data_IF_687780093312
#
_entry.id   IF_687780093312
#
_cell.length_a   1.000
_cell.length_b   1.000
_cell.length_c   1.000
_cell.angle_alpha   90.00
_cell.angle_beta   90.00
_cell.angle_gamma   90.00
#
_symmetry.space_group_name_H-M   'P 1'
#
loop_
_entity.id
_entity.type
_entity.pdbx_description
1 polymer ?
#
# COMPACT_ATOMS: atom_id res chain seq x y z
N UNK A 1 0.58 3.46 5.94
CA UNK A 1 1.23 2.64 6.80
C UNK A 1 2.57 2.94 6.34
N UNK A 2 3.34 2.87 7.21
CA UNK A 2 5.02 3.72 7.69
C UNK A 2 5.75 3.65 6.51
N UNK A 3 5.99 4.21 5.72
CA UNK A 3 7.01 4.49 4.58
C UNK A 3 8.55 3.90 5.16
N UNK A 4 8.72 4.08 6.61
CA UNK A 4 9.94 3.07 7.40
C UNK A 4 10.06 1.42 7.32
N UNK A 5 8.60 0.90 7.03
CA UNK A 5 9.23 -0.19 7.11
C UNK A 5 9.93 -0.93 6.12
N UNK A 6 9.42 -0.79 4.43
CA UNK A 6 9.69 -1.12 3.16
C UNK A 6 11.51 -0.48 3.61
N UNK A 7 11.53 0.81 3.64
CA UNK A 7 13.07 0.82 3.82
C UNK A 7 13.88 -0.12 5.01
N UNK A 8 13.49 -0.18 6.09
CA UNK A 8 13.94 -1.36 6.95
C UNK A 8 14.21 -2.40 6.47
N UNK A 9 13.24 -2.79 5.62
CA UNK A 9 13.48 -4.38 5.00
C UNK A 9 14.59 -4.22 3.59
N UNK A 10 14.94 -3.33 3.45
CA UNK A 10 15.40 -3.19 2.54
C UNK A 10 17.25 -2.47 2.70
N UNK A 11 16.87 -1.98 3.85
CA UNK A 11 18.59 -2.05 4.68
C UNK A 11 18.55 -2.95 5.17
N UNK A 12 17.87 -3.86 5.79
CA UNK A 12 18.07 -4.92 6.69
C UNK A 12 18.24 -6.45 5.60
N UNK A 13 17.98 -6.43 4.10
CA UNK A 13 18.58 -7.42 3.54
C UNK A 13 19.75 -6.84 2.91
N UNK A 14 20.37 -5.49 2.86
CA UNK A 14 21.32 -4.97 2.14
C UNK A 14 22.60 -5.27 3.27
N UNK A 15 21.94 -4.77 4.88
CA UNK A 15 22.95 -5.42 6.00
C UNK A 15 23.42 -6.31 6.13
N UNK A 16 22.29 -7.37 6.08
CA UNK A 16 22.61 -9.37 6.20
C UNK A 16 23.46 -9.72 4.88
N UNK A 17 23.58 -8.95 3.47
CA UNK A 17 24.15 -9.21 2.49
C UNK A 17 25.98 -8.74 2.64
N UNK A 18 25.82 -7.34 3.12
CA UNK A 18 27.27 -7.04 4.37
C UNK A 18 27.54 -7.61 4.88
N UNK A 19 26.92 -8.11 5.60
CA UNK A 19 27.61 -8.79 6.83
C UNK A 19 28.36 -10.21 6.18
N UNK A 20 27.43 -11.04 5.17
CA UNK A 20 27.96 -12.08 4.89
C UNK A 20 29.36 -11.82 4.57
N UNK A 21 29.31 -10.59 3.63
CA UNK A 21 30.54 -10.86 2.58
C UNK A 21 31.83 -9.95 3.72
N UNK A 22 31.77 -9.27 4.77
CA UNK A 22 32.37 -8.71 6.05
C UNK A 22 32.90 -10.04 6.63
N UNK A 23 31.91 -11.34 7.21
CA UNK A 23 32.39 -12.04 7.95
C UNK A 23 33.18 -12.68 6.92
N UNK A 24 32.76 -13.47 6.04
CA UNK A 24 33.52 -14.19 5.06
C UNK A 24 35.24 -13.62 4.61
N UNK A 25 34.95 -12.40 4.53
CA UNK A 25 36.16 -12.07 4.57
C UNK A 25 37.00 -12.15 5.61
N UNK A 26 36.34 -11.48 6.69
CA UNK A 26 37.27 -11.54 7.82
C UNK A 26 37.69 -13.21 7.97
N UNK A 27 36.60 -13.94 7.82
CA UNK A 27 37.15 -15.72 8.00
C UNK A 27 38.48 -16.06 7.46
N UNK A 28 38.34 -15.60 6.29
CA UNK A 28 39.55 -15.68 5.06
C UNK A 28 40.80 -15.52 5.93
N UNK A 29 41.17 -14.22 6.78
CA UNK A 29 41.48 -13.77 7.10
C UNK A 29 42.29 -13.60 8.59
N UNK A 30 41.54 -14.43 9.19
CA UNK A 30 41.83 -14.58 10.69
C UNK A 30 42.74 -16.50 10.45
N UNK A 31 44.11 -16.15 10.47
CA UNK A 31 44.51 -17.50 10.52
C UNK A 31 44.53 -18.45 11.86
N UNK A 32 44.59 -18.80 11.80
CA UNK A 32 44.56 -20.57 12.97
C UNK A 32 45.84 -20.21 13.01
N UNK A 33 45.98 -20.29 14.63
CA UNK A 33 47.20 -19.66 15.11
C UNK A 33 48.33 -20.95 15.58
N UNK A 34 48.29 -22.14 15.05
CA UNK A 34 49.79 -22.70 14.81
C UNK A 34 50.12 -22.52 13.74
N UNK A 35 49.81 -21.95 12.52
CA UNK A 35 50.12 -21.66 11.37
C UNK A 35 51.17 -20.47 11.77
N UNK A 36 51.18 -19.48 12.28
CA UNK A 36 51.58 -18.00 12.97
C UNK A 36 53.24 -18.56 13.37
N UNK A 37 53.72 -19.40 14.06
CA UNK A 37 54.82 -19.62 14.37
C UNK A 37 56.03 -20.60 13.02
N UNK A 38 54.80 -21.57 12.40
CA UNK A 38 55.81 -22.03 11.63
C UNK A 38 56.08 -20.63 10.42
N UNK A 39 55.16 -19.68 9.70
CA UNK A 39 54.88 -18.81 8.89
C UNK A 39 56.21 -17.81 9.51
N UNK A 40 56.55 -17.53 10.54
CA UNK A 40 57.49 -16.37 10.69
C UNK A 40 59.04 -17.32 10.96
N UNK A 41 59.37 -18.11 11.26
CA UNK A 41 60.77 -18.79 10.76
C UNK A 41 60.77 -19.06 8.65
N UNK A 42 59.85 -19.56 8.32
CA UNK A 42 59.88 -19.34 6.77
C UNK A 42 60.37 -17.96 6.36
N UNK A 43 59.61 -16.74 7.08
CA UNK A 43 59.70 -15.88 6.44
C UNK A 43 61.07 -15.16 6.65
N UNK A 44 61.82 -15.34 8.47
CA UNK A 44 63.09 -15.07 8.53
C UNK A 44 64.06 -15.98 7.74
N UNK A 45 64.06 -17.03 7.09
CA UNK A 45 64.78 -17.69 6.29
C UNK A 45 64.29 -17.30 4.71
N UNK A 46 63.41 -17.17 4.36
CA UNK A 46 63.14 -16.15 3.07
C UNK A 46 64.05 -14.92 3.42
N UNK A 47 63.77 -14.25 4.27
CA UNK A 47 64.57 -12.93 4.47
C UNK A 47 65.94 -12.97 4.49
N UNK A 48 66.41 -13.87 4.65
CA UNK A 48 68.07 -14.34 4.93
C UNK A 48 68.09 -14.31 3.81
N UNK A 49 67.37 -14.94 2.92
CA UNK A 49 67.58 -16.27 1.42
C UNK A 49 68.11 -15.02 0.38
N UNK A 50 66.61 -13.88 0.34
CA UNK A 50 66.42 -13.29 -0.84
C UNK A 50 66.84 -11.42 -0.31
N UNK A 51 66.86 -11.18 1.08
CA UNK A 51 67.17 -9.61 1.10
C UNK A 51 65.69 -9.17 1.94
N UNK A 52 65.47 -8.18 2.60
CA UNK A 52 64.83 -7.41 3.75
C UNK A 52 64.15 -6.59 2.36
N UNK A 53 64.88 -5.90 1.77
CA UNK A 53 64.05 -5.00 0.44
C UNK A 53 63.35 -6.02 -0.55
N UNK A 54 63.47 -7.10 -0.60
CA UNK A 54 62.69 -8.26 -1.53
C UNK A 54 61.56 -8.51 -0.92
N UNK A 55 61.61 -8.86 0.39
CA UNK A 55 60.60 -9.28 1.15
C UNK A 55 59.93 -7.94 1.69
N UNK A 56 60.27 -6.98 1.82
CA UNK A 56 59.23 -5.33 1.76
C UNK A 56 58.27 -5.67 0.52
N UNK A 57 59.17 -5.51 -0.41
CA UNK A 57 58.31 -5.19 -1.92
C UNK A 57 57.29 -6.15 -1.98
N UNK A 58 57.52 -7.56 -1.69
CA UNK A 58 56.70 -8.26 -1.94
C UNK A 58 55.45 -7.83 -0.96
N UNK A 59 55.64 -7.89 0.43
CA UNK A 59 54.31 -7.35 1.03
C UNK A 59 53.59 -6.51 0.77
N UNK A 60 54.65 -5.17 0.29
CA UNK A 60 53.61 -3.81 -0.42
C UNK A 60 53.00 -4.67 -1.47
N UNK A 61 53.03 -5.13 -2.26
CA UNK A 61 52.55 -5.35 -3.56
C UNK A 61 51.35 -6.36 -3.11
N UNK A 62 51.38 -7.29 -2.14
CA UNK A 62 50.39 -8.07 -1.70
C UNK A 62 49.32 -7.37 -1.31
N UNK A 63 49.83 -6.31 0.13
CA UNK A 63 48.92 -5.07 0.47
C UNK A 63 47.87 -4.52 -0.26
N UNK A 64 48.65 -4.11 -1.27
CA UNK A 64 48.20 -3.07 -2.31
C UNK A 64 47.25 -3.83 -3.28
N UNK A 65 47.64 -4.76 -3.98
CA UNK A 65 46.71 -6.02 -4.36
C UNK A 65 45.12 -6.31 -3.79
N UNK A 66 45.89 -6.43 -2.11
CA UNK A 66 44.27 -6.65 -0.90
C UNK A 66 43.64 -6.16 -0.49
N UNK A 67 43.96 -4.54 -0.65
CA UNK A 67 43.21 -3.13 -0.77
C UNK A 67 42.39 -3.25 -2.03
N UNK A 68 43.37 -3.31 -3.06
CA UNK A 68 42.24 -2.92 -4.33
C UNK A 68 41.02 -3.99 -4.41
N UNK A 69 40.83 -5.43 -3.95
CA UNK A 69 39.93 -6.13 -3.92
C UNK A 69 39.43 -6.20 -2.99
N UNK A 70 39.61 -5.40 -1.98
CA UNK A 70 38.60 -5.09 -0.95
C UNK A 70 37.18 -4.37 -1.14
N UNK A 71 38.31 -3.28 -1.99
CA UNK A 71 37.37 -1.53 -2.35
C UNK A 71 36.64 -2.26 -3.41
N UNK A 72 37.18 -2.92 -4.27
CA UNK A 72 36.48 -3.31 -5.76
C UNK A 72 35.32 -4.46 -4.97
N UNK A 73 35.28 -5.40 -4.42
CA UNK A 73 33.91 -6.14 -3.47
C UNK A 73 33.09 -5.14 -2.71
N UNK A 74 33.35 -4.64 -1.80
CA UNK A 74 32.86 -3.06 -1.28
C UNK A 74 31.74 -2.65 -2.17
N UNK A 75 32.14 -1.94 -3.44
CA UNK A 75 31.75 -1.17 -4.18
C UNK A 75 30.87 -1.54 -5.35
N UNK A 76 31.15 -3.29 -5.33
CA UNK A 76 30.41 -3.69 -6.40
C UNK A 76 29.55 -4.29 -5.46
N UNK A 77 29.19 -4.59 -4.21
CA UNK A 77 28.07 -4.82 -3.42
C UNK A 77 27.52 -3.58 -2.92
N UNK A 78 27.83 -2.06 -2.36
CA UNK A 78 27.05 -1.54 -2.90
C UNK A 78 26.37 -1.59 -4.09
N UNK A 79 27.03 -1.14 -5.44
CA UNK A 79 26.17 -1.10 -6.43
C UNK A 79 25.11 -2.15 -6.28
N UNK A 80 24.87 -3.73 -6.54
CA UNK A 80 24.12 -4.43 -6.51
C UNK A 80 23.11 -4.11 -5.34
N UNK A 81 23.28 -3.88 -4.11
CA UNK A 81 22.78 -3.00 -3.04
C UNK A 81 21.54 -2.17 -3.58
N UNK A 82 21.95 -1.20 -4.37
CA UNK A 82 21.36 -0.22 -4.58
C UNK A 82 20.36 -0.18 -5.78
N UNK A 83 20.90 -1.23 -6.91
CA UNK A 83 19.67 -1.90 -7.98
C UNK A 83 19.14 -2.83 -7.30
N UNK A 84 19.15 -3.40 -6.74
CA UNK A 84 18.16 -4.56 -6.25
C UNK A 84 17.30 -3.41 -5.25
N UNK A 85 17.89 -2.71 -4.47
CA UNK A 85 16.73 -1.66 -3.87
C UNK A 85 16.02 -0.60 -4.34
N UNK A 86 16.12 0.06 -5.96
CA UNK A 86 15.92 0.96 -6.77
C UNK A 86 14.95 -0.34 -7.35
N UNK A 87 14.87 -1.30 -8.16
CA UNK A 87 14.03 -2.11 -8.98
C UNK A 87 12.91 -2.80 -7.45
N UNK A 88 13.22 -3.02 -6.42
CA UNK A 88 11.99 -3.47 -5.45
C UNK A 88 11.37 -2.32 -5.57
N UNK A 89 11.56 -1.18 -4.39
CA UNK A 89 10.92 0.23 -4.49
C UNK A 89 10.25 0.19 -5.65
N UNK A 90 10.69 0.13 -6.98
CA UNK A 90 9.75 0.50 -8.19
C UNK A 90 8.83 -0.18 -8.43
N UNK A 91 9.04 -1.98 -8.18
CA UNK A 91 8.16 -2.54 -8.54
C UNK A 91 7.16 -3.07 -7.26
N UNK A 92 7.42 -3.20 -6.45
CA UNK A 92 6.46 -3.36 -4.94
C UNK A 92 5.68 -1.98 -3.96
N UNK A 93 6.98 -1.27 -4.05
CA UNK A 93 6.28 -0.44 -2.80
C UNK A 93 5.61 1.10 -3.20
N UNK A 94 6.30 1.13 -4.86
CA UNK A 94 5.18 2.47 -5.50
C UNK A 94 3.64 2.07 -5.76
N UNK A 95 3.87 0.91 -6.23
CA UNK A 95 2.55 0.20 -6.53
C UNK A 95 1.31 0.20 -4.99
N UNK A 96 1.56 -0.31 -4.08
CA UNK A 96 1.68 -0.56 -2.85
C UNK A 96 0.55 0.73 -2.55
N UNK A 97 1.81 1.89 -2.36
CA UNK A 97 1.25 3.12 -1.93
C UNK A 97 0.30 3.92 -2.95
N UNK A 98 0.31 3.44 -4.23
CA UNK A 98 -0.94 3.96 -5.17
C UNK A 98 -2.24 3.44 -4.74
N UNK A 99 -2.41 2.06 -4.43
CA UNK A 99 -3.26 1.40 -4.05
C UNK A 99 -3.92 1.68 -2.66
N UNK A 100 -2.91 2.12 -1.75
CA UNK A 100 -3.02 2.45 -0.12
C UNK A 100 -3.70 4.07 -0.64
N UNK A 101 -3.17 5.10 -1.19
CA UNK A 101 -4.13 6.20 -1.39
C UNK A 101 -5.16 6.49 -2.48
N UNK A 102 -5.26 5.02 -3.34
CA UNK A 102 -6.74 4.81 -3.96
C UNK A 102 -7.76 4.35 -2.93
N UNK A 103 -7.50 3.16 -2.09
CA UNK A 103 -8.16 2.97 -0.66
C UNK A 103 -8.91 3.87 -0.53
N UNK A 104 -7.81 4.33 -0.06
CA UNK A 104 -8.01 6.05 0.55
C UNK A 104 -8.92 7.36 -0.12
N UNK A 105 -9.84 6.92 -1.08
CA UNK A 105 -10.04 7.91 -2.03
C UNK A 105 -11.67 7.03 -1.90
N UNK A 106 -11.41 5.81 -2.04
CA UNK A 106 -13.03 5.13 -1.51
C UNK A 106 -13.87 5.75 -0.01
N UNK A 107 -12.87 5.61 1.09
CA UNK A 107 -13.65 6.04 1.93
C UNK A 107 -14.54 7.59 2.39
N UNK A 108 -13.49 8.12 1.20
CA UNK A 108 -13.99 9.51 0.82
C UNK A 108 -15.50 9.86 -0.33
N UNK A 109 -15.96 8.44 -0.39
CA UNK A 109 -17.09 8.42 -1.76
C UNK A 109 -16.68 8.57 -2.86
N UNK A 110 -15.44 8.68 -3.09
CA UNK A 110 -14.55 8.73 -4.93
C UNK A 110 -14.47 7.15 -5.41
N UNK A 111 -15.61 6.92 -5.85
CA UNK A 111 -15.41 5.50 -6.45
C UNK A 111 -15.16 5.50 -8.32
N UNK A 112 -14.63 6.36 -8.50
CA UNK A 112 -14.55 6.45 -9.98
C UNK A 112 -12.82 6.34 -9.74
N UNK A 113 -12.03 5.96 -8.69
CA UNK A 113 -10.83 6.07 -8.69
C UNK A 113 -10.46 4.34 -9.36
N UNK A 114 -9.15 4.78 -10.19
CA UNK A 114 -8.77 3.81 -10.88
C UNK A 114 -7.30 3.25 -10.34
N UNK A 115 -6.92 2.12 -10.43
CA UNK A 115 -4.88 1.95 -9.83
C UNK A 115 -4.86 1.38 -11.06
N UNK A 116 -3.65 1.62 -12.05
CA UNK A 116 -3.02 1.21 -12.82
C UNK A 116 -2.72 -0.62 -12.61
N UNK A 117 -3.25 -1.50 -13.96
CA UNK A 117 -2.34 -2.78 -13.65
C UNK A 117 -1.23 -3.06 -14.12
N UNK A 118 -0.55 -2.68 -13.57
CA UNK A 118 1.10 -2.93 -13.35
C UNK A 118 1.91 -3.83 -12.89
N UNK A 119 2.94 -4.40 -13.18
CA UNK A 119 3.84 -4.91 -12.25
C UNK A 119 4.22 -6.69 -12.37
N UNK A 120 3.99 -6.93 -11.36
CA UNK A 120 4.10 -8.91 -11.16
C UNK A 120 2.37 -9.00 -11.67
N UNK A 121 2.76 -10.29 -11.72
CA UNK A 121 1.08 -11.20 -12.06
C UNK A 121 0.42 -10.81 -10.74
N UNK A 122 0.54 -10.84 -9.59
CA UNK A 122 0.24 -10.90 -8.46
C UNK A 122 -0.83 -9.46 -8.23
N UNK A 123 0.23 -8.00 -8.19
CA UNK A 123 0.11 -7.10 -8.53
C UNK A 123 -1.09 -6.58 -9.34
N UNK A 124 -0.74 -7.25 -10.50
CA UNK A 124 -1.74 -7.11 -11.09
C UNK A 124 -3.17 -7.64 -11.34
N UNK A 125 -3.10 -8.99 -10.20
CA UNK A 125 -4.47 -9.13 -9.94
C UNK A 125 -5.19 -8.81 -8.38
N UNK A 126 -4.19 -7.91 -7.66
CA UNK A 126 -4.81 -6.85 -6.65
C UNK A 126 -5.42 -5.53 -7.67
N UNK A 127 -5.10 -4.87 -8.12
CA UNK A 127 -5.19 -4.09 -9.04
C UNK A 127 -6.94 -4.23 -9.83
N UNK A 128 -7.18 -5.22 -10.70
CA UNK A 128 -8.30 -6.01 -10.92
C UNK A 128 -9.31 -5.82 -9.85
N UNK A 129 -9.05 -6.61 -8.96
CA UNK A 129 -9.63 -6.92 -7.85
C UNK A 129 -10.36 -5.70 -7.32
N UNK A 130 -9.13 -4.75 -6.69
CA UNK A 130 -9.45 -3.23 -6.44
C UNK A 130 -10.35 -2.77 -7.24
N UNK A 131 -10.42 -2.58 -8.78
CA UNK A 131 -11.05 -1.65 -9.88
C UNK A 131 -12.61 -2.69 -9.75
N UNK A 132 -12.85 -3.66 -9.79
CA UNK A 132 -14.08 -4.43 -9.95
C UNK A 132 -14.82 -3.74 -8.58
N UNK A 133 -13.78 -4.16 -7.23
CA UNK A 133 -14.63 -3.52 -6.08
C UNK A 133 -15.47 -1.60 -6.17
N UNK A 134 -14.21 -1.13 -6.56
CA UNK A 134 -14.65 0.37 -6.92
C UNK A 134 -15.50 0.70 -7.59
N UNK A 135 -15.90 -0.27 -9.13
CA UNK A 135 -17.16 0.19 -10.21
C UNK A 135 -18.29 -0.54 -8.98
N UNK A 136 -18.07 -1.81 -8.33
CA UNK A 136 -19.65 -2.36 -7.33
C UNK A 136 -19.91 -1.63 -6.62
N UNK A 137 -19.21 -0.99 -6.28
CA UNK A 137 -19.54 0.13 -4.57
C UNK A 137 -19.97 1.40 -5.37
N UNK A 138 -19.28 1.98 -6.55
CA UNK A 138 -20.05 2.90 -7.16
C UNK A 138 -21.33 2.78 -7.98
N UNK A 139 -21.68 1.75 -8.11
CA UNK A 139 -22.77 1.12 -8.65
C UNK A 139 -23.95 1.32 -7.93
N UNK A 140 -23.59 0.72 -7.02
CA UNK A 140 -24.50 0.91 -5.57
C UNK A 140 -24.60 1.82 -4.91
N UNK A 141 -24.31 3.01 -5.00
CA UNK A 141 -24.15 4.23 -4.48
C UNK A 141 -24.86 5.09 -5.43
N UNK A 142 -25.16 4.70 -6.78
CA UNK A 142 -25.99 5.25 -7.54
C UNK A 142 -26.93 4.37 -7.34
N UNK A 143 -27.39 3.24 -7.02
CA UNK A 143 -28.74 3.28 -7.16
C UNK A 143 -29.51 3.53 -5.95
N UNK A 144 -28.39 3.50 -4.50
CA UNK A 144 -28.71 4.31 -3.38
C UNK A 144 -29.86 5.32 -3.40
N UNK A 145 -28.65 6.19 -4.45
CA UNK A 145 -29.18 8.13 -4.71
C UNK A 145 -30.34 7.75 -5.49
N UNK A 146 -30.68 7.19 -6.27
CA UNK A 146 -31.62 6.93 -6.91
C UNK A 146 -33.20 6.77 -7.04
N UNK A 147 -32.93 5.43 -6.01
CA UNK A 147 -34.21 4.74 -5.02
C UNK A 147 -34.26 5.84 -4.04
N UNK A 148 -33.66 6.73 -3.04
CA UNK A 148 -33.73 7.54 -2.23
C UNK A 148 -34.29 9.00 -2.97
N UNK A 149 -34.24 9.18 -4.38
CA UNK A 149 -34.81 10.65 -5.27
C UNK A 149 -36.25 10.03 -5.07
N UNK A 150 -36.22 8.52 -5.88
CA UNK A 150 -38.04 8.31 -6.35
C UNK A 150 -38.50 8.14 -5.37
N UNK A 151 -38.21 7.66 -4.00
CA UNK A 151 -39.11 7.29 -2.63
C UNK A 151 -39.44 8.66 -2.61
N UNK A 152 -38.25 9.98 -2.38
CA UNK A 152 -39.23 10.98 -2.03
C UNK A 152 -39.71 11.70 -3.22
N UNK A 153 -39.59 12.09 -4.57
CA UNK A 153 -40.87 11.81 -5.47
C UNK A 153 -42.14 11.26 -4.72
N UNK A 154 -42.47 10.32 -4.78
CA UNK A 154 -43.59 8.79 -4.45
C UNK A 154 -44.41 9.71 -3.38
N UNK A 155 -43.58 9.76 -1.81
CA UNK A 155 -43.99 10.50 -0.74
C UNK A 155 -44.55 11.66 -1.27
N UNK A 156 -43.61 12.93 -2.34
CA UNK A 156 -44.22 14.45 -1.93
C UNK A 156 -45.62 14.24 -3.12
N UNK A 157 -46.08 13.23 -3.54
CA UNK A 157 -47.58 13.63 -4.39
C UNK A 157 -48.32 13.77 -3.51
N UNK A 158 -48.28 12.31 -2.50
CA UNK A 158 -49.78 12.39 -1.42
C UNK A 158 -49.62 13.32 -0.75
N UNK A 159 -48.46 13.89 -0.39
CA UNK A 159 -48.51 15.29 0.26
C UNK A 159 -49.25 16.38 -0.37
N UNK A 160 -48.76 16.67 -1.18
CA UNK A 160 -49.28 17.51 -1.90
C UNK A 160 -51.09 17.64 -2.00
N UNK A 161 -51.45 15.95 -2.25
CA UNK A 161 -52.86 15.97 -2.90
C UNK A 161 -53.48 16.28 -1.10
N UNK A 162 -52.62 15.75 0.42
CA UNK A 162 -53.58 15.92 1.49
C UNK A 162 -53.47 17.60 1.70
N UNK A 163 -52.78 18.44 1.24
CA UNK A 163 -52.38 19.67 1.29
C UNK A 163 -53.81 20.59 0.82
N UNK A 164 -53.32 20.24 -0.49
CA UNK A 164 -54.56 20.49 -1.32
C UNK A 164 -56.12 20.20 -0.80
N UNK A 165 -56.37 19.01 -0.25
CA UNK A 165 -57.48 18.52 0.34
C UNK A 165 -57.97 19.55 1.41
N UNK A 166 -56.83 19.76 1.96
CA UNK A 166 -57.21 20.64 3.38
C UNK A 166 -57.36 21.58 2.92
N UNK A 167 -56.66 22.43 1.72
CA UNK A 167 -56.81 23.95 1.21
C UNK A 167 -58.28 24.11 0.72
N UNK A 168 -58.81 22.93 0.38
CA UNK A 168 -60.01 23.13 -0.48
C UNK A 168 -61.24 23.23 0.63
N UNK A 169 -60.83 22.84 1.46
CA UNK A 169 -61.60 22.61 2.95
C UNK A 169 -61.92 24.29 3.30
N UNK A 170 -60.63 24.79 3.46
CA UNK A 170 -60.84 25.62 4.35
C UNK A 170 -61.19 27.10 3.11
N UNK A 171 -61.45 26.60 1.74
CA UNK A 171 -61.81 27.76 1.09
C UNK A 171 -63.21 27.48 0.54
N UNK A 172 -63.86 26.78 1.43
CA UNK A 172 -65.10 26.40 1.44
C UNK A 172 -65.82 25.71 0.39
N UNK A 173 -64.64 24.84 -1.01
CA UNK A 173 -64.99 23.99 -1.98
C UNK A 173 -65.20 22.61 -1.41
N UNK A 174 -64.86 22.10 -0.48
CA UNK A 174 -65.10 20.98 0.46
C UNK A 174 -65.75 21.30 1.74
N UNK A 175 -66.68 20.57 1.53
CA UNK A 175 -67.33 20.59 3.22
C UNK A 175 -66.40 20.22 4.75
N UNK A 176 -65.99 20.95 5.62
CA UNK A 176 -66.01 20.53 6.52
C UNK A 176 -66.73 19.51 7.53
N UNK A 177 -66.65 18.32 7.43
CA UNK A 177 -67.43 17.35 7.99
C UNK A 177 -66.53 16.66 8.50
N UNK A 178 -67.21 15.58 9.50
CA UNK A 178 -66.43 14.30 10.11
C UNK A 178 -66.12 13.51 9.55
N UNK A 179 -66.94 12.93 7.90
CA UNK A 179 -66.78 12.08 6.88
C UNK A 179 -65.37 13.03 5.98
N UNK A 180 -65.27 14.32 5.71
CA UNK A 180 -64.08 14.44 5.01
C UNK A 180 -62.68 14.35 5.86
N UNK A 181 -63.05 14.69 7.19
CA UNK A 181 -61.82 14.41 8.35
C UNK A 181 -61.25 13.01 8.66
N UNK A 182 -62.38 12.20 8.27
CA UNK A 182 -61.83 10.77 8.62
C UNK A 182 -61.60 10.24 7.32
N UNK A 183 -61.39 10.30 6.29
CA UNK A 183 -60.79 10.70 4.80
C UNK A 183 -59.50 10.86 4.98
N UNK A 184 -59.02 12.04 5.17
CA UNK A 184 -57.77 12.43 5.46
C UNK A 184 -56.92 12.22 6.26
N UNK A 185 -57.81 11.42 7.56
CA UNK A 185 -57.24 10.61 8.52
C UNK A 185 -56.55 9.13 8.15
N UNK A 186 -57.64 8.81 7.83
CA UNK A 186 -56.94 7.40 6.99
C UNK A 186 -55.86 7.06 6.12
N UNK A 187 -56.16 8.57 4.79
CA UNK A 187 -54.74 8.66 3.93
C UNK A 187 -53.60 8.87 4.93
N UNK A 188 -53.31 10.08 5.52
CA UNK A 188 -52.11 10.21 7.04
C UNK A 188 -51.63 8.83 7.27
N UNK A 189 -52.42 8.32 8.12
CA UNK A 189 -52.20 6.92 8.49
C UNK A 189 -51.23 5.67 7.41
N UNK A 190 -52.32 5.72 6.53
CA UNK A 190 -51.75 4.90 5.19
C UNK A 190 -50.07 5.70 4.50
N UNK A 191 -50.16 6.51 4.55
CA UNK A 191 -48.37 7.42 4.41
C UNK A 191 -47.58 6.98 5.60
N UNK A 192 -48.19 7.10 6.68
CA UNK A 192 -47.18 6.90 8.13
C UNK A 192 -46.89 5.51 8.09
N UNK A 193 -47.76 3.88 7.59
CA UNK A 193 -47.61 2.87 7.14
C UNK A 193 -46.64 2.93 6.14
N UNK A 194 -46.50 3.70 4.95
CA UNK A 194 -45.42 3.48 3.96
C UNK A 194 -43.91 4.31 4.32
N UNK A 195 -44.50 5.31 5.15
CA UNK A 195 -42.82 5.20 5.44
C UNK A 195 -42.27 4.83 6.32
N UNK A 196 -43.31 3.98 7.47
CA UNK A 196 -42.29 2.81 8.58
C UNK A 196 -41.72 2.04 7.52
N UNK A 197 -42.69 1.06 6.73
CA UNK A 197 -42.72 0.48 5.66
C UNK A 197 -40.57 0.45 4.95
N UNK A 198 -40.40 1.73 4.58
CA UNK A 198 -39.08 1.90 4.02
C UNK A 198 -38.22 2.35 5.22
N UNK A 199 -38.69 2.49 6.82
CA UNK A 199 -37.18 2.61 8.00
C UNK A 199 -37.05 1.27 8.05
N UNK A 200 -37.77 0.09 7.99
CA UNK A 200 -37.67 -1.09 8.66
C UNK A 200 -36.80 -2.28 7.17
N UNK A 201 -36.23 -1.49 5.64
CA UNK A 201 -35.71 -1.40 5.32
C UNK A 201 -34.10 -1.30 5.14
#
# INVERSE_FOLDING_TARGET
MNRLWVRFSFIFVGTMLLVVVVAFSLRLFIPNPPILNEFDSLIAEITAAIGTERVQQIQEAFFRQMQAQVITSVLATAIVGVLVGVWASRTLAAPLQKLEQAAGAIQQGQFDVRVEEKGSQEMVAVAAAYNEMAERLGEAETLRKNLLSDVAHELRHPVHVLQGNLQAMLDGVYPLNEDELGRLLTQTKHLNTLVNDLHEL
#
